data_IF_720393241716
#
_entry.id   IF_720393241716
#
_cell.length_a   1.000
_cell.length_b   1.000
_cell.length_c   1.000
_cell.angle_alpha   90.00
_cell.angle_beta   90.00
_cell.angle_gamma   90.00
#
_symmetry.space_group_name_H-M   'P 1'
#
loop_
_entity.id
_entity.type
_entity.pdbx_description
1 polymer ?
#
# COMPACT_ATOMS: atom_id res chain seq x y z
N UNK A 1 -10.65 -14.05 10.46
CA UNK A 1 -9.68 -14.44 11.52
C UNK A 1 -8.13 -13.55 11.62
N UNK A 2 -7.98 -12.51 12.57
CA UNK A 2 -6.85 -11.11 12.74
C UNK A 2 -5.51 -12.01 12.68
N UNK A 3 -5.03 -12.23 11.27
CA UNK A 3 -3.61 -12.62 10.92
C UNK A 3 -2.36 -12.00 11.30
N UNK A 4 -2.59 -10.78 11.26
CA UNK A 4 -1.52 -9.83 11.44
C UNK A 4 -1.94 -8.53 12.09
N UNK A 5 -1.14 -7.86 13.37
CA UNK A 5 -1.08 -6.78 13.99
C UNK A 5 -1.49 -5.24 12.61
N UNK A 6 -2.04 -4.77 13.05
CA UNK A 6 -1.73 -3.35 11.89
C UNK A 6 -0.67 -3.07 11.96
N UNK A 7 0.13 -2.49 12.70
CA UNK A 7 1.49 -1.99 12.98
C UNK A 7 2.48 -3.01 11.66
N UNK A 8 2.38 -4.45 11.94
CA UNK A 8 3.01 -5.55 10.71
C UNK A 8 2.17 -5.38 9.29
N UNK A 9 1.22 -4.55 9.05
CA UNK A 9 0.29 -4.37 7.44
C UNK A 9 0.96 -3.23 7.23
N UNK A 10 0.75 -1.81 8.52
CA UNK A 10 1.66 -0.70 7.94
C UNK A 10 2.93 -1.44 7.58
N UNK A 11 4.35 -1.32 8.60
CA UNK A 11 5.46 -1.65 8.10
C UNK A 11 5.38 -2.73 6.66
N UNK A 12 4.58 -3.82 6.30
CA UNK A 12 4.48 -4.41 5.60
C UNK A 12 4.17 -3.92 4.02
N UNK A 13 3.21 -3.07 4.25
CA UNK A 13 2.80 -2.01 2.89
C UNK A 13 3.75 -1.42 2.37
N UNK A 14 4.69 -0.53 3.79
CA UNK A 14 5.67 0.52 2.95
C UNK A 14 7.30 -0.72 2.40
N UNK A 15 7.23 -1.46 3.30
CA UNK A 15 8.95 -2.13 3.15
C UNK A 15 8.48 -2.60 1.58
N UNK A 16 7.02 -3.14 1.36
CA UNK A 16 6.84 -4.12 0.47
C UNK A 16 6.67 -3.44 -0.77
N UNK A 17 6.76 -2.19 -0.74
CA UNK A 17 6.55 -0.90 -1.97
C UNK A 17 8.04 -1.02 -2.29
N UNK A 18 8.83 -0.59 -1.80
CA UNK A 18 10.36 -0.26 -1.48
C UNK A 18 11.07 -1.51 -1.62
N UNK A 19 10.70 -2.83 -1.66
CA UNK A 19 11.58 -3.69 -1.69
C UNK A 19 11.04 -4.07 -3.54
N UNK A 20 9.92 -4.03 -3.66
CA UNK A 20 9.45 -3.95 -5.43
C UNK A 20 10.17 -3.63 -5.97
N UNK A 21 10.57 -2.08 -6.02
CA UNK A 21 11.38 -0.64 -6.84
C UNK A 21 12.93 -1.34 -6.96
N UNK A 22 13.10 -2.03 -5.25
CA UNK A 22 15.09 -2.33 -5.61
C UNK A 22 15.05 -3.60 -6.42
N UNK A 23 14.03 -4.29 -6.23
CA UNK A 23 14.00 -6.00 -7.52
C UNK A 23 14.25 -5.62 -9.04
N UNK A 24 13.45 -4.70 -9.08
CA UNK A 24 13.47 -3.90 -10.32
C UNK A 24 14.59 -3.40 -10.90
N UNK A 25 15.77 -3.28 -10.28
CA UNK A 25 16.98 -2.61 -10.72
C UNK A 25 17.92 -4.05 -11.78
N UNK A 26 18.45 -3.01 -12.78
CA UNK A 26 19.20 -3.73 -13.76
C UNK A 26 20.35 -4.27 -13.34
N UNK A 27 20.93 -4.24 -12.07
CA UNK A 27 22.21 -4.88 -11.34
C UNK A 27 21.85 -6.33 -11.51
N UNK A 28 23.29 -6.83 -12.35
CA UNK A 28 23.03 -8.25 -12.63
C UNK A 28 23.72 -8.71 -10.74
N UNK A 29 22.28 -8.99 -9.67
CA UNK A 29 22.77 -8.72 -8.41
C UNK A 29 21.76 -9.96 -7.82
N UNK A 30 22.00 -10.87 -7.02
CA UNK A 30 21.02 -11.59 -6.17
C UNK A 30 20.23 -10.53 -5.38
N UNK A 31 19.24 -10.69 -5.46
CA UNK A 31 17.95 -9.98 -4.79
C UNK A 31 18.39 -9.42 -3.21
N UNK A 32 18.83 -10.22 -2.39
CA UNK A 32 19.56 -9.97 -1.29
C UNK A 32 20.68 -8.52 -1.48
N UNK A 33 21.29 -8.41 -2.74
CA UNK A 33 22.30 -7.35 -2.81
C UNK A 33 21.60 -6.36 -3.34
N UNK A 34 20.47 -6.14 -4.40
CA UNK A 34 19.75 -5.24 -4.98
C UNK A 34 18.88 -4.70 -4.06
N UNK A 35 18.31 -5.51 -2.49
CA UNK A 35 17.37 -5.23 -1.56
C UNK A 35 18.42 -4.23 -0.60
N UNK A 36 19.65 -4.90 -0.36
CA UNK A 36 20.49 -4.15 0.54
C UNK A 36 21.34 -3.15 0.15
N UNK A 37 21.88 -2.41 -1.22
CA UNK A 37 22.27 -1.60 -1.83
C UNK A 37 21.29 -0.59 -2.49
N UNK A 38 20.36 -0.80 -2.13
CA UNK A 38 18.60 0.25 -3.15
C UNK A 38 18.89 1.67 -2.65
N UNK A 39 18.40 2.09 -3.54
CA UNK A 39 19.04 3.60 -3.21
C UNK A 39 17.17 3.95 -2.40
N UNK A 40 17.08 5.25 -1.79
CA UNK A 40 15.97 5.55 -1.52
C UNK A 40 15.51 6.47 -3.10
N UNK A 41 14.07 6.43 -3.68
CA UNK A 41 13.34 7.21 -4.43
C UNK A 41 13.10 7.97 -3.59
N UNK A 42 12.52 8.99 -4.72
CA UNK A 42 12.06 10.63 -4.42
C UNK A 42 10.66 10.65 -3.70
N UNK A 43 10.62 9.77 -4.35
CA UNK A 43 8.63 9.31 -3.66
C UNK A 43 8.81 8.91 -1.89
N UNK A 44 9.90 7.88 -2.20
CA UNK A 44 9.88 7.70 -0.89
C UNK A 44 10.53 7.82 0.23
N UNK A 45 11.41 8.84 -0.32
CA UNK A 45 11.99 10.25 0.77
C UNK A 45 10.95 11.83 1.21
N UNK A 46 10.08 11.93 0.11
CA UNK A 46 8.91 12.54 0.07
C UNK A 46 7.96 12.16 1.21
N UNK A 47 7.61 10.72 1.34
CA UNK A 47 6.77 9.90 1.85
C UNK A 47 7.18 9.99 3.42
N UNK A 48 8.70 9.53 3.26
CA UNK A 48 9.54 9.71 4.85
C UNK A 48 9.32 11.02 5.51
N UNK A 49 9.45 12.06 4.89
CA UNK A 49 9.01 13.15 5.09
C UNK A 49 7.48 13.58 5.51
N UNK A 50 7.11 13.27 4.70
CA UNK A 50 5.44 13.64 5.30
C UNK A 50 4.84 12.68 6.16
N UNK A 51 5.13 11.20 6.28
CA UNK A 51 4.51 10.58 7.93
C UNK A 51 5.45 11.76 9.18
N UNK A 52 7.07 12.22 8.89
CA UNK A 52 7.39 13.07 9.67
C UNK A 52 6.06 13.82 10.19
N UNK A 53 5.98 14.87 8.89
CA UNK A 53 4.89 16.13 9.52
C UNK A 53 3.77 15.33 10.37
N UNK A 54 3.31 14.54 9.52
CA UNK A 54 1.74 14.07 10.19
C UNK A 54 1.68 13.67 11.50
N UNK A 55 3.20 12.76 11.82
CA UNK A 55 3.56 12.37 13.27
C UNK A 55 3.50 13.63 13.96
N UNK A 56 3.98 14.70 13.51
CA UNK A 56 4.45 16.07 14.24
C UNK A 56 3.09 17.06 14.67
N UNK A 57 1.83 16.97 13.69
CA UNK A 57 0.89 17.96 13.49
C UNK A 57 -0.02 17.29 14.52
N UNK A 58 -0.37 18.41 15.45
CA UNK A 58 -1.74 17.73 16.60
C UNK A 58 -2.97 17.42 15.77
N UNK A 59 -2.96 18.00 14.54
CA UNK A 59 -4.34 18.06 13.54
C UNK A 59 -4.04 18.16 12.44
N UNK A 60 -4.47 17.15 11.52
CA UNK A 60 -4.18 16.76 10.08
C UNK A 60 -4.65 17.86 9.25
N UNK A 61 -6.20 18.32 9.66
CA UNK A 61 -6.89 19.36 9.13
C UNK A 61 -6.20 21.02 9.05
N UNK A 62 -5.20 20.93 9.87
CA UNK A 62 -4.69 22.55 9.62
C UNK A 62 -3.33 22.13 9.33
N UNK A 63 -3.25 21.45 8.60
CA UNK A 63 -1.80 21.34 7.51
C UNK A 63 -1.82 22.22 6.02
N UNK A 64 -0.98 22.86 6.08
CA UNK A 64 -0.63 23.68 4.89
C UNK A 64 0.04 22.68 3.98
N UNK A 65 -0.49 21.80 3.22
CA UNK A 65 -0.36 21.48 2.35
C UNK A 65 0.34 21.91 0.93
N UNK A 66 0.03 23.02 0.60
CA UNK A 66 0.94 23.87 -0.31
C UNK A 66 2.32 24.32 0.16
N UNK A 67 2.97 24.64 1.33
CA UNK A 67 3.75 24.84 2.01
C UNK A 67 4.83 23.67 2.15
N UNK A 68 3.90 22.67 2.10
CA UNK A 68 4.78 20.78 2.46
C UNK A 68 4.82 20.65 1.10
N UNK A 69 4.40 20.67 -0.01
CA UNK A 69 4.72 20.40 -1.45
C UNK A 69 5.55 21.08 -1.80
N UNK A 70 5.83 22.68 -1.52
CA UNK A 70 7.19 23.37 -2.05
C UNK A 70 8.30 22.97 -0.92
N UNK A 71 8.56 23.31 0.01
CA UNK A 71 9.26 22.30 1.05
C UNK A 71 10.00 21.18 0.81
N UNK A 72 9.08 20.32 0.32
CA UNK A 72 9.29 18.53 -0.32
C UNK A 72 9.68 18.50 -1.78
N UNK A 73 9.41 19.89 -2.79
CA UNK A 73 9.79 19.85 -3.85
C UNK A 73 8.77 18.92 -4.75
N UNK A 74 7.66 18.39 -4.25
CA UNK A 74 7.30 17.43 -4.26
C UNK A 74 6.24 17.60 -6.32
N UNK A 75 6.68 18.78 -6.45
CA UNK A 75 6.62 19.23 -8.39
C UNK A 75 7.68 18.27 -8.90
N UNK A 76 8.68 17.98 -8.90
CA UNK A 76 9.64 16.94 -8.97
C UNK A 76 9.50 15.89 -9.32
N UNK A 77 8.40 15.26 -8.45
CA UNK A 77 7.72 13.58 -8.88
C UNK A 77 6.86 13.52 -10.22
N UNK A 78 7.64 12.91 -10.79
CA UNK A 78 7.09 12.45 -12.40
C UNK A 78 5.42 12.75 -12.01
N UNK A 79 4.72 13.46 -12.84
CA UNK A 79 3.20 13.05 -13.21
C UNK A 79 2.33 12.04 -13.67
N UNK A 80 2.16 11.05 -12.57
CA UNK A 80 2.15 9.45 -13.48
C UNK A 80 2.92 8.79 -13.06
N UNK A 81 3.97 8.24 -11.29
CA UNK A 81 4.46 7.42 -11.48
C UNK A 81 4.62 7.08 -10.16
N UNK A 82 4.86 5.95 -9.97
CA UNK A 82 5.16 5.09 -8.20
C UNK A 82 5.74 5.57 -7.63
N UNK A 83 6.60 6.83 -7.98
CA UNK A 83 7.19 8.00 -6.86
C UNK A 83 5.52 8.78 -6.26
N UNK A 84 4.64 9.29 -6.56
CA UNK A 84 3.83 10.38 -6.30
C UNK A 84 2.76 9.04 -5.14
N UNK A 85 2.65 7.71 -5.82
CA UNK A 85 1.92 6.77 -4.48
C UNK A 85 3.48 6.20 -3.40
N UNK A 86 4.39 6.15 -3.48
CA UNK A 86 5.18 6.40 -2.62
C UNK A 86 4.97 7.71 -1.69
N UNK A 87 5.04 8.38 -2.18
CA UNK A 87 5.14 9.93 -1.49
C UNK A 87 3.46 9.70 -0.76
N UNK A 88 2.63 9.65 -1.28
CA UNK A 88 1.40 9.32 -0.35
C UNK A 88 0.92 8.14 0.71
N UNK A 89 1.72 7.43 0.55
CA UNK A 89 1.56 6.10 1.08
C UNK A 89 1.41 6.24 2.87
N UNK A 90 2.27 7.32 3.48
CA UNK A 90 1.95 7.19 4.87
C UNK A 90 0.17 8.43 5.19
N UNK A 91 -0.13 8.64 4.04
CA UNK A 91 -1.54 9.12 4.21
C UNK A 91 -2.68 8.41 4.22
N UNK A 92 -1.89 7.57 3.26
CA UNK A 92 -3.03 6.94 3.14
C UNK A 92 -2.93 5.54 4.10
N UNK A 93 -2.02 5.02 4.97
CA UNK A 93 -2.14 4.09 5.90
C UNK A 93 -2.57 4.83 7.30
N UNK A 94 -2.35 6.66 7.31
CA UNK A 94 -3.04 7.17 8.30
C UNK A 94 -4.51 7.08 8.60
N UNK A 95 -4.96 7.15 7.10
CA UNK A 95 -6.28 7.53 7.23
C UNK A 95 -7.03 6.51 6.62
N UNK A 96 -6.73 5.33 6.78
CA UNK A 96 -6.92 3.81 5.98
C UNK A 96 -8.54 3.68 6.94
N UNK A 97 -9.19 4.28 7.89
CA UNK A 97 -10.23 4.06 8.23
C UNK A 97 -11.08 5.21 8.19
N UNK A 98 -10.40 6.30 7.89
CA UNK A 98 -11.44 7.71 7.39
C UNK A 98 -11.32 7.94 6.04
N UNK A 99 -11.87 7.32 4.83
CA UNK A 99 -11.49 8.10 3.39
C UNK A 99 -12.16 9.18 3.33
N UNK A 100 -12.93 9.44 3.97
CA UNK A 100 -13.07 10.98 3.41
C UNK A 100 -12.19 12.12 4.34
N UNK A 101 -11.69 11.53 5.12
CA UNK A 101 -10.39 12.77 5.46
C UNK A 101 -9.04 12.48 4.56
N UNK A 102 -8.67 11.13 4.16
CA UNK A 102 -7.75 10.85 3.27
C UNK A 102 -8.44 11.78 1.76
N UNK A 103 -9.29 12.00 1.26
CA UNK A 103 -9.92 12.43 0.46
C UNK A 103 -9.86 14.35 0.25
N UNK A 104 -10.50 14.42 2.09
CA UNK A 104 -10.22 15.91 2.15
C UNK A 104 -8.46 16.69 2.19
N UNK A 105 -7.99 15.68 2.65
CA UNK A 105 -6.59 16.15 2.85
C UNK A 105 -5.44 15.73 1.44
N UNK A 106 -5.76 14.81 0.89
CA UNK A 106 -5.71 14.84 -0.72
C UNK A 106 -6.07 15.74 -1.68
N UNK A 107 -7.06 16.12 -1.78
CA UNK A 107 -7.41 17.57 -2.58
C UNK A 107 -6.80 18.22 -2.50
N UNK A 108 -6.37 19.05 -0.90
CA UNK A 108 -5.61 20.16 -0.56
C UNK A 108 -4.44 20.30 -1.38
N UNK A 109 -3.46 19.19 -1.35
CA UNK A 109 -2.99 19.06 -2.34
C UNK A 109 -2.70 19.57 -3.84
N UNK A 110 -2.94 20.93 -3.82
CA UNK A 110 -2.88 21.52 -4.82
C UNK A 110 -2.07 21.89 -5.79
N UNK A 111 -0.92 20.64 -5.11
CA UNK A 111 0.13 20.09 -6.49
C UNK A 111 -0.40 19.36 -7.25
N UNK A 112 -1.13 17.69 -6.59
CA UNK A 112 -1.84 17.32 -7.21
C UNK A 112 -2.90 17.43 -7.68
N UNK A 113 -3.80 18.40 -7.65
CA UNK A 113 -4.72 19.28 -7.84
C UNK A 113 -4.57 19.39 -9.56
N UNK A 114 -3.33 19.82 -9.81
CA UNK A 114 -3.40 19.99 -11.70
C UNK A 114 -2.88 18.59 -12.19
N UNK A 115 -2.99 17.90 -11.76
CA UNK A 115 -2.83 16.62 -12.29
C UNK A 115 -4.15 16.05 -13.05
N UNK A 116 -3.33 15.41 -14.24
CA UNK A 116 -4.76 14.84 -15.04
C UNK A 116 -5.72 13.81 -13.85
N UNK A 117 -6.34 13.90 -14.39
CA UNK A 117 -7.82 13.10 -13.64
C UNK A 117 -7.53 11.36 -13.18
N UNK A 118 -6.32 11.04 -14.30
CA UNK A 118 -5.87 9.94 -14.07
C UNK A 118 -4.96 9.36 -13.03
N UNK A 119 -4.43 10.40 -11.97
CA UNK A 119 -3.65 10.20 -10.96
C UNK A 119 -4.47 10.28 -9.98
N UNK A 120 -5.71 10.89 -10.37
CA UNK A 120 -6.54 11.28 -9.05
C UNK A 120 -7.58 9.98 -8.61
N UNK A 121 -7.92 9.05 -9.68
CA UNK A 121 -8.37 7.70 -9.57
C UNK A 121 -7.77 7.12 -9.55
N UNK A 122 -6.06 6.94 -9.76
CA UNK A 122 -5.13 5.99 -9.08
C UNK A 122 -5.20 5.84 -7.90
N UNK A 123 -4.76 7.27 -7.51
CA UNK A 123 -4.39 7.44 -5.97
C UNK A 123 -5.74 7.16 -4.94
N UNK A 124 -6.93 7.63 -5.11
CA UNK A 124 -8.17 7.02 -4.41
C UNK A 124 -8.42 5.37 -5.15
N UNK A 125 -8.50 5.02 -5.78
CA UNK A 125 -8.45 3.48 -5.82
C UNK A 125 -7.40 3.08 -5.06
N UNK A 126 -6.07 2.99 -5.09
CA UNK A 126 -5.10 2.41 -4.27
C UNK A 126 -5.19 2.93 -2.52
N UNK A 127 -6.00 3.77 -2.21
CA UNK A 127 -6.27 4.52 -0.99
C UNK A 127 -7.44 3.05 -0.42
N UNK A 128 -8.59 3.39 -1.09
CA UNK A 128 -9.41 2.03 -0.82
C UNK A 128 -9.02 1.08 -0.99
N UNK A 129 -8.45 0.12 -1.52
CA UNK A 129 -7.91 -0.56 -1.84
C UNK A 129 -6.79 -1.19 -0.74
N UNK A 130 -6.42 -0.57 -0.53
CA UNK A 130 -5.33 -0.42 1.29
C UNK A 130 -6.20 -0.74 2.35
N UNK A 131 -7.14 0.27 2.57
CA UNK A 131 -7.97 0.16 3.27
C UNK A 131 -8.83 -0.99 3.67
N UNK A 132 -9.68 -0.93 2.82
CA UNK A 132 -10.41 -2.53 2.97
C UNK A 132 -9.23 -3.83 3.04
N UNK A 133 -7.97 -3.86 2.73
CA UNK A 133 -7.13 -4.61 3.22
C UNK A 133 -6.92 -4.83 4.94
N UNK A 134 -6.74 -3.73 5.21
CA UNK A 134 -6.36 -3.24 6.43
C UNK A 134 -7.27 -3.31 7.49
N UNK A 135 -8.52 -3.43 6.81
CA UNK A 135 -9.73 -3.49 7.31
C UNK A 135 -10.34 -4.68 7.67
N UNK A 136 -9.79 -5.72 7.07
CA UNK A 136 -10.26 -7.05 7.12
C UNK A 136 -11.44 -6.91 5.86
N UNK A 137 -11.74 -6.40 5.14
CA UNK A 137 -12.64 -6.43 4.30
C UNK A 137 -12.77 -6.88 3.18
N UNK A 138 -11.43 -6.90 2.53
CA UNK A 138 -10.98 -7.76 1.42
C UNK A 138 -11.55 -8.66 1.09
N UNK A 139 -12.39 -9.30 0.34
CA UNK A 139 -13.61 -10.71 -0.05
C UNK A 139 -12.51 -10.79 -1.70
N UNK A 140 -12.20 -12.15 -1.80
CA UNK A 140 -11.52 -12.62 -3.23
C UNK A 140 -12.88 -13.66 -3.27
N UNK A 141 -13.61 -14.25 -2.81
CA UNK A 141 -14.40 -15.14 -3.26
C UNK A 141 -15.59 -14.45 -3.71
N UNK A 142 -15.97 -13.19 -3.84
CA UNK A 142 -17.56 -12.63 -3.89
C UNK A 142 -16.71 -12.28 -4.87
N UNK A 143 -16.93 -12.55 -6.07
CA UNK A 143 -15.86 -11.61 -7.35
C UNK A 143 -16.12 -10.20 -7.40
N UNK A 144 -14.85 -9.68 -7.03
CA UNK A 144 -14.40 -8.16 -6.82
C UNK A 144 -15.80 -7.64 -5.92
N UNK A 145 -14.94 -7.56 -4.36
CA UNK A 145 -15.44 -6.36 -3.93
C UNK A 145 -15.81 -4.85 -4.82
N UNK A 146 -17.47 -4.73 -5.17
CA UNK A 146 -18.12 -4.29 -5.53
C UNK A 146 -17.82 -2.48 -5.27
N UNK A 147 -17.60 -2.91 -4.04
CA UNK A 147 -16.93 -1.67 -3.02
C UNK A 147 -15.32 -0.70 -3.75
N UNK A 148 -14.69 -1.82 -4.21
CA UNK A 148 -13.80 -1.47 -5.01
C UNK A 148 -13.80 -0.70 -6.48
N UNK A 149 -14.94 -1.20 -6.63
CA UNK A 149 -14.95 -0.52 -8.44
C UNK A 149 -15.73 0.70 -8.06
N UNK A 150 -16.86 1.15 -6.71
CA UNK A 150 -16.88 2.30 -6.35
C UNK A 150 -16.08 3.58 -6.49
N UNK A 151 -14.92 3.50 -7.16
CA UNK A 151 -13.42 4.23 -7.10
C UNK A 151 -13.90 4.71 -8.57
N UNK A 152 -15.06 6.11 -8.46
CA UNK A 152 -15.18 7.61 -9.32
C UNK A 152 -16.41 6.56 -9.74
N UNK A 153 -16.52 7.57 -11.05
CA UNK A 153 -17.61 7.02 -11.95
C UNK A 153 -17.78 5.91 -12.75
N UNK A 154 -18.73 5.33 -13.15
CA UNK A 154 -18.23 3.56 -13.68
C UNK A 154 -17.99 4.16 -15.41
N UNK A 155 -17.99 4.99 -15.95
CA UNK A 155 -16.97 5.17 -16.84
C UNK A 155 -15.98 5.52 -16.64
N UNK A 156 -15.16 5.85 -15.68
CA UNK A 156 -14.07 5.81 -15.52
C UNK A 156 -12.89 4.59 -16.28
N UNK A 157 -11.69 5.20 -16.93
CA UNK A 157 -10.80 4.42 -17.69
C UNK A 157 -10.31 3.66 -16.84
N UNK A 158 -10.03 3.58 -15.57
CA UNK A 158 -9.68 3.09 -14.50
C UNK A 158 -10.60 1.72 -14.42
N UNK A 159 -11.87 2.34 -14.16
CA UNK A 159 -12.30 1.15 -13.67
C UNK A 159 -12.93 -0.03 -14.73
N UNK A 160 -12.99 0.69 -16.05
CA UNK A 160 -12.93 -0.19 -17.41
C UNK A 160 -11.60 -1.26 -17.59
N UNK A 161 -10.35 -0.71 -17.41
CA UNK A 161 -9.18 -2.01 -17.08
C UNK A 161 -9.10 -2.54 -15.77
N UNK A 162 -9.84 -2.55 -14.70
CA UNK A 162 -10.15 -3.21 -13.46
C UNK A 162 -10.48 -4.48 -14.00
N UNK A 163 -12.24 -4.06 -14.54
CA UNK A 163 -12.63 -4.69 -14.77
C UNK A 163 -12.49 -5.90 -15.71
N UNK A 164 -11.75 -5.62 -17.20
CA UNK A 164 -10.83 -6.47 -17.84
C UNK A 164 -10.04 -7.04 -17.18
N UNK A 165 -9.41 -6.67 -16.45
CA UNK A 165 -7.49 -7.36 -15.49
C UNK A 165 -9.18 -8.93 -14.78
N UNK A 166 -10.12 -8.35 -14.40
CA UNK A 166 -10.80 -8.98 -13.66
C UNK A 166 -11.69 -10.47 -14.55
N UNK A 167 -12.30 -9.58 -15.74
CA UNK A 167 -12.57 -10.92 -16.58
C UNK A 167 -11.60 -12.08 -17.81
N UNK A 168 -10.32 -10.77 -17.71
CA UNK A 168 -9.39 -12.12 -17.61
C UNK A 168 -8.86 -13.48 -16.51
N UNK A 169 -8.94 -12.63 -15.35
CA UNK A 169 -8.72 -13.30 -14.43
C UNK A 169 -9.46 -14.57 -14.10
N UNK A 170 -10.51 -14.38 -14.80
CA UNK A 170 -11.67 -15.13 -14.24
C UNK A 170 -11.73 -16.34 -15.78
N UNK A 171 -11.47 -15.67 -16.49
CA UNK A 171 -11.12 -16.50 -17.96
C UNK A 171 -9.87 -17.73 -17.85
N UNK A 172 -9.12 -17.63 -16.41
CA UNK A 172 -7.78 -18.20 -16.35
C UNK A 172 -6.67 -18.07 -17.33
N UNK A 173 -6.85 -16.85 -17.73
CA UNK A 173 -6.28 -16.29 -18.71
C UNK A 173 -4.52 -15.89 -17.63
N UNK A 174 -3.38 -16.68 -18.83
CA UNK A 174 -2.16 -16.40 -17.87
C UNK A 174 -2.09 -15.06 -17.76
N UNK A 175 -0.46 -14.19 -17.21
CA UNK A 175 -0.03 -13.30 -16.94
C UNK A 175 0.14 -12.40 -18.35
N UNK A 176 0.88 -13.01 -19.34
CA UNK A 176 1.52 -12.40 -20.47
C UNK A 176 0.01 -12.07 -21.36
N UNK A 177 -0.86 -13.20 -21.48
CA UNK A 177 -2.15 -12.96 -22.45
C UNK A 177 -2.66 -11.51 -21.60
N UNK A 178 -2.61 -11.51 -20.37
CA UNK A 178 -3.48 -9.56 -19.51
C UNK A 178 -2.81 -9.15 -19.89
N UNK A 179 -1.39 -9.08 -20.12
CA UNK A 179 -0.49 -7.69 -20.35
C UNK A 179 -0.99 -7.65 -21.70
N UNK A 180 -0.87 -8.44 -22.66
CA UNK A 180 -0.95 -8.02 -24.10
C UNK A 180 -2.23 -7.93 -24.47
N UNK A 181 -3.51 -8.50 -23.56
CA UNK A 181 -4.74 -7.82 -24.08
C UNK A 181 -5.20 -6.17 -23.37
N UNK A 182 -4.15 -5.80 -22.26
CA UNK A 182 -4.41 -4.63 -21.47
C UNK A 182 -3.45 -3.41 -21.68
N UNK A 183 -2.30 -3.84 -23.18
CA UNK A 183 -1.62 -2.97 -23.73
C UNK A 183 -2.09 -2.74 -24.86
N UNK A 184 -2.56 -3.50 -25.53
CA UNK A 184 -3.17 -3.61 -26.93
C UNK A 184 -4.69 -2.78 -27.48
N UNK A 185 -5.12 -2.61 -26.46
CA UNK A 185 -6.70 -1.88 -26.60
C UNK A 185 -5.78 -0.49 -26.36
N UNK A 186 -5.13 0.25 -25.57
CA UNK A 186 -4.60 1.75 -25.19
C UNK A 186 -3.82 1.56 -24.37
N UNK A 187 -2.71 2.29 -25.15
CA UNK A 187 -0.97 2.77 -24.31
C UNK A 187 -0.96 4.05 -23.89
N UNK A 188 -2.14 4.89 -23.96
CA UNK A 188 -2.47 6.25 -23.96
C UNK A 188 -2.64 6.44 -22.03
N UNK A 189 -3.19 5.63 -21.57
CA UNK A 189 -3.29 5.59 -19.82
C UNK A 189 -2.23 4.48 -19.24
N UNK A 190 -0.85 4.82 -19.36
CA UNK A 190 0.15 3.30 -18.37
C UNK A 190 -0.40 3.32 -17.26
N UNK A 191 -0.95 4.84 -16.50
CA UNK A 191 -0.81 4.61 -14.90
C UNK A 191 -2.25 3.32 -14.81
N UNK A 192 -3.32 3.70 -15.50
CA UNK A 192 -4.11 2.64 -15.06
C UNK A 192 -4.08 1.21 -15.67
N UNK A 193 -3.56 1.18 -16.46
CA UNK A 193 -2.90 -0.21 -17.26
C UNK A 193 -2.08 -0.99 -15.96
N UNK A 194 -1.08 -0.13 -15.24
CA UNK A 194 -0.40 -0.49 -14.05
C UNK A 194 -0.94 -0.84 -13.51
N UNK A 195 -1.97 0.33 -13.15
CA UNK A 195 -3.24 -0.28 -11.43
C UNK A 195 -3.70 -1.40 -11.64
N UNK A 196 -4.48 -1.92 -12.74
CA UNK A 196 -5.20 -3.06 -13.21
C UNK A 196 -4.16 -4.40 -13.47
N UNK A 197 -2.89 -4.27 -13.66
CA UNK A 197 -1.73 -5.13 -13.63
C UNK A 197 -1.67 -5.67 -12.23
N UNK A 198 -1.15 -4.54 -11.16
CA UNK A 198 -0.67 -4.92 -10.25
C UNK A 198 -1.91 -5.31 -9.07
N UNK A 199 -3.02 -5.04 -9.30
CA UNK A 199 -4.16 -5.67 -8.68
C UNK A 199 -4.34 -7.08 -9.08
N UNK A 200 -4.17 -7.37 -10.66
CA UNK A 200 -4.30 -8.57 -11.34
C UNK A 200 -3.02 -8.94 -10.49
N UNK A 201 -1.98 -9.01 -10.20
CA UNK A 201 -0.82 -9.51 -9.85
C UNK A 201 -1.33 -10.01 -8.48
N UNK A 202 -1.31 -8.90 -7.47
CA UNK A 202 -2.11 -9.10 -6.25
C UNK A 202 -3.08 -10.63 -6.25
N UNK A 203 -3.71 -10.07 -6.63
CA UNK A 203 -5.18 -11.22 -6.35
C UNK A 203 -5.08 -12.20 -6.99
N UNK A 204 -4.49 -12.80 -7.85
CA UNK A 204 -4.20 -14.01 -8.52
C UNK A 204 -3.49 -14.54 -7.51
N UNK A 205 -2.52 -14.34 -6.53
CA UNK A 205 -1.69 -14.49 -5.24
C UNK A 205 -1.87 -14.20 -4.03
N UNK A 206 -2.66 -13.76 -3.48
CA UNK A 206 -2.47 -12.77 -2.67
C UNK A 206 -2.10 -13.75 -0.87
N UNK A 207 -2.07 -14.12 -0.86
CA UNK A 207 -1.23 -15.45 0.45
C UNK A 207 0.53 -15.26 0.21
N UNK A 208 1.05 -15.10 -1.07
CA UNK A 208 2.17 -14.92 -1.39
C UNK A 208 3.35 -13.84 -2.19
N UNK A 209 3.53 -13.07 -0.98
CA UNK A 209 4.32 -11.70 -1.15
C UNK A 209 5.36 -12.16 -2.12
N UNK A 210 5.80 -13.20 -1.91
CA UNK A 210 6.91 -13.42 -3.13
C UNK A 210 6.76 -13.49 -4.89
N UNK A 211 5.16 -14.46 -4.61
CA UNK A 211 4.91 -14.76 -5.96
C UNK A 211 4.51 -13.75 -6.79
N UNK A 212 3.60 -12.62 -5.66
CA UNK A 212 2.97 -11.54 -6.24
C UNK A 212 4.34 -10.65 -6.42
N UNK A 213 4.93 -10.21 -6.31
CA UNK A 213 6.35 -9.29 -6.53
C UNK A 213 6.60 -9.88 -8.17
N UNK A 214 7.00 -11.44 -8.42
CA UNK A 214 7.66 -12.10 -9.31
C UNK A 214 6.14 -11.81 -10.72
N UNK A 215 5.28 -12.26 -10.21
CA UNK A 215 4.04 -11.60 -11.33
C UNK A 215 4.51 -10.40 -11.76
N UNK A 216 4.48 -9.60 -11.40
CA UNK A 216 4.76 -7.81 -11.76
C UNK A 216 5.45 -7.54 -11.77
N UNK A 217 7.01 -8.50 -11.42
CA UNK A 217 8.14 -8.10 -12.45
C UNK A 217 8.17 -8.38 -13.94
N UNK A 218 6.85 -9.58 -14.48
CA UNK A 218 6.79 -10.19 -15.54
C UNK A 218 6.15 -9.39 -16.19
N UNK A 219 5.54 -8.10 -16.08
CA UNK A 219 4.58 -7.33 -17.05
C UNK A 219 5.44 -6.35 -17.97
N UNK A 220 6.29 -6.22 -18.17
CA UNK A 220 6.97 -5.54 -19.42
C UNK A 220 7.15 -3.93 -18.78
N UNK A 221 6.86 -3.10 -19.53
CA UNK A 221 7.44 -1.81 -19.66
C UNK A 221 6.97 -1.02 -18.57
N UNK A 222 5.76 -1.44 -18.25
CA UNK A 222 4.99 -0.93 -17.08
C UNK A 222 5.43 -1.53 -15.70
N UNK A 223 6.97 -2.42 -15.63
CA UNK A 223 7.40 -3.48 -14.64
C UNK A 223 7.70 -2.85 -12.96
N UNK A 224 8.34 -1.23 -13.28
CA UNK A 224 8.55 -0.46 -12.04
C UNK A 224 6.98 -0.13 -10.93
N UNK A 225 6.37 0.59 -11.82
CA UNK A 225 5.12 0.87 -11.34
C UNK A 225 4.10 -0.54 -10.78
N UNK A 226 4.40 -1.60 -11.72
CA UNK A 226 3.36 -2.85 -11.30
C UNK A 226 4.42 -3.47 -9.91
N UNK A 227 5.17 -3.76 -9.84
CA UNK A 227 5.97 -4.18 -8.52
C UNK A 227 5.73 -3.21 -7.47
N UNK A 228 5.70 -1.65 -7.72
CA UNK A 228 6.02 -1.10 -6.22
C UNK A 228 4.68 -1.19 -5.29
N UNK A 229 3.52 -1.23 -6.82
CA UNK A 229 1.95 -1.07 -5.91
C UNK A 229 1.81 -2.42 -5.59
N UNK A 230 2.03 -3.16 -6.90
CA UNK A 230 1.80 -4.84 -5.64
C UNK A 230 2.44 -5.22 -4.41
N UNK A 231 3.58 -4.69 -4.84
CA UNK A 231 4.54 -5.02 -3.01
C UNK A 231 3.54 -4.19 -1.97
N UNK A 232 2.99 -2.71 -2.32
CA UNK A 232 2.32 -1.96 -1.30
C UNK A 232 0.97 -3.19 -0.90
N UNK A 233 0.05 -3.60 -1.57
CA UNK A 233 -0.83 -3.99 -1.70
C UNK A 233 -0.31 -5.90 -0.80
N UNK A 234 0.10 -6.22 -1.33
CA UNK A 234 0.55 -7.49 -0.97
C UNK A 234 1.30 -7.37 0.46
N UNK A 235 2.46 -6.27 0.64
CA UNK A 235 2.66 -5.89 2.35
C UNK A 235 1.61 -5.59 3.12
N UNK A 236 0.45 -4.55 2.61
CA UNK A 236 -0.54 -4.81 3.60
C UNK A 236 -1.16 -5.89 3.82
N UNK A 237 -1.35 -6.86 2.87
CA UNK A 237 -2.50 -7.91 2.55
C UNK A 237 -1.35 -9.11 3.98
N UNK A 238 -0.15 -9.46 3.40
CA UNK A 238 0.43 -10.51 4.05
C UNK A 238 1.34 -9.89 5.40
N UNK A 239 1.36 -8.34 5.80
CA UNK A 239 1.94 -7.49 6.57
C UNK A 239 3.27 -8.10 5.95
N UNK A 240 4.40 -7.67 7.24
CA UNK A 240 5.58 -7.60 7.17
C UNK A 240 6.20 -8.67 7.24
N UNK A 241 5.36 -9.70 8.52
CA UNK A 241 5.72 -11.28 8.42
C UNK A 241 5.60 -12.05 7.62
N UNK A 242 4.77 -11.89 6.20
CA UNK A 242 4.71 -12.45 4.91
C UNK A 242 5.71 -12.18 3.95
N UNK A 243 6.38 -11.44 4.42
CA UNK A 243 8.00 -10.46 3.04
C UNK A 243 8.83 -11.75 3.85
N UNK A 244 9.55 -12.20 2.42
CA UNK A 244 10.58 -13.72 2.57
C UNK A 244 11.59 -12.86 3.83
N UNK A 245 12.10 -13.83 4.42
CA UNK A 245 12.89 -13.94 5.39
C UNK A 245 14.46 -13.24 5.24
N UNK A 246 14.75 -13.86 3.61
CA UNK A 246 16.05 -12.98 2.86
C UNK A 246 16.12 -11.92 2.90
N UNK A 247 14.58 -11.33 2.56
CA UNK A 247 14.69 -9.63 1.97
C UNK A 247 14.13 -8.76 3.22
N UNK A 248 13.94 -9.08 4.14
CA UNK A 248 13.53 -9.00 5.35
C UNK A 248 14.58 -8.60 6.11
N UNK A 249 15.99 -9.65 6.07
CA UNK A 249 17.35 -9.52 6.83
C UNK A 249 17.94 -8.01 5.70
N UNK A 250 17.96 -8.36 4.62
CA UNK A 250 18.52 -7.95 3.54
C UNK A 250 18.03 -6.31 4.00
N UNK A 251 16.70 -6.40 3.76
CA UNK A 251 16.12 -4.75 4.10
C UNK A 251 16.51 -3.90 5.34
N UNK A 252 17.01 -4.84 6.65
CA UNK A 252 17.51 -4.63 8.12
C UNK A 252 19.18 -3.78 7.80
N UNK A 253 19.68 -4.22 6.94
CA UNK A 253 21.11 -3.97 6.38
C UNK A 253 20.79 -2.56 5.83
N UNK A 254 19.74 -2.04 5.29
CA UNK A 254 19.70 -0.66 4.45
C UNK A 254 18.99 0.26 5.93
N UNK A 255 19.88 1.57 5.81
CA UNK A 255 19.78 2.69 6.54
C UNK A 255 18.29 3.25 6.29
N UNK A 256 17.64 3.24 4.98
CA UNK A 256 16.48 3.57 4.42
C UNK A 256 15.36 2.82 4.93
N UNK A 257 15.51 1.90 4.74
CA UNK A 257 14.21 1.06 5.12
C UNK A 257 13.68 0.39 7.00
N UNK A 258 15.16 0.76 7.24
CA UNK A 258 14.93 0.88 8.93
C UNK A 258 14.17 2.41 8.96
N UNK A 259 14.39 3.03 8.74
CA UNK A 259 13.92 4.84 9.05
C UNK A 259 12.38 4.64 8.28
N UNK A 260 12.14 3.62 7.06
CA UNK A 260 10.56 3.34 6.84
C UNK A 260 10.00 2.41 8.24
N UNK A 261 10.18 1.72 8.62
CA UNK A 261 10.05 0.90 9.63
C UNK A 261 9.64 1.59 11.44
N UNK A 262 10.60 2.61 11.18
CA UNK A 262 10.25 3.37 12.69
C UNK A 262 9.46 4.43 12.38
N UNK A 263 9.42 5.56 10.76
CA UNK A 263 7.72 5.74 10.77
C UNK A 263 7.05 5.56 10.95
N UNK A 264 6.70 4.65 10.13
CA UNK A 264 5.44 3.61 10.52
C UNK A 264 4.95 3.10 11.59
N UNK A 265 5.76 2.71 12.63
CA UNK A 265 5.23 3.02 13.98
C UNK A 265 5.07 4.87 14.28
N UNK A 266 5.71 5.51 14.71
CA UNK A 266 5.34 6.65 14.71
C UNK A 266 3.86 7.08 14.40
N UNK A 267 3.64 6.57 13.07
CA UNK A 267 2.48 6.69 12.44
C UNK A 267 0.89 6.37 13.01
N UNK A 268 1.34 4.59 13.15
CA UNK A 268 0.41 3.93 14.30
C UNK A 268 0.19 4.92 15.22
N UNK A 269 1.17 5.46 16.11
CA UNK A 269 1.11 5.84 17.09
C UNK A 269 0.04 7.01 17.30
N UNK A 270 0.19 8.22 16.01
CA UNK A 270 -0.35 9.10 15.54
C UNK A 270 -1.75 9.19 15.29
N UNK A 271 -1.76 7.56 14.57
CA UNK A 271 -3.54 7.19 15.04
C UNK A 271 -4.31 6.89 15.74
N UNK A 272 -3.79 5.79 16.67
CA UNK A 272 -3.52 5.82 17.76
C UNK A 272 -4.18 7.40 19.18
N UNK A 273 -3.39 8.53 18.47
CA UNK A 273 -3.98 9.55 19.47
C UNK A 273 -2.74 9.83 20.38
N UNK A 274 -1.61 8.96 20.44
CA UNK A 274 -0.63 8.93 21.56
C UNK A 274 0.12 9.60 20.40
N UNK A 275 0.92 11.00 21.64
CA UNK A 275 1.69 12.49 21.18
C UNK A 275 2.96 11.77 21.94
N UNK A 276 4.08 11.50 21.36
CA UNK A 276 5.43 11.32 21.80
C UNK A 276 5.64 9.69 22.51
N UNK A 277 5.20 9.13 21.59
CA UNK A 277 5.50 7.19 21.97
C UNK A 277 6.31 6.73 22.42
N UNK A 278 6.32 5.96 22.88
CA UNK A 278 7.64 5.00 23.37
C UNK A 278 7.71 3.61 22.65
N UNK A 279 8.25 3.72 21.29
CA UNK A 279 8.44 2.77 19.95
C UNK A 279 9.09 1.48 20.57
N UNK A 280 9.31 1.38 21.97
CA UNK A 280 9.00 -0.24 22.16
C UNK A 280 7.61 -0.73 22.61
N UNK A 281 7.21 0.21 23.12
CA UNK A 281 5.82 -0.54 23.92
C UNK A 281 4.95 -0.46 22.01
N UNK A 282 4.98 0.00 21.28
CA UNK A 282 4.30 0.68 19.82
C UNK A 282 4.56 -0.99 19.20
N UNK A 283 6.04 -1.32 19.28
CA UNK A 283 6.29 -2.52 18.68
C UNK A 283 5.77 -3.80 19.06
N UNK A 284 5.41 -3.86 20.76
CA UNK A 284 5.30 -5.13 20.80
C UNK A 284 3.65 -5.06 20.98
N UNK A 285 2.54 -4.32 20.59
CA UNK A 285 1.03 -3.96 20.80
C UNK A 285 0.24 -4.59 19.77
N UNK A 286 -0.47 -5.29 20.10
CA UNK A 286 -1.39 -6.27 19.33
C UNK A 286 -2.39 -5.40 18.54
N UNK A 287 -2.52 -4.49 17.79
CA UNK A 287 -3.46 -3.30 17.45
C UNK A 287 -4.15 -3.66 16.32
N UNK A 288 -5.92 -4.10 16.35
CA UNK A 288 -6.70 -3.94 15.30
C UNK A 288 -6.88 -2.82 14.36
N UNK A 289 -7.03 -2.12 13.27
CA UNK A 289 -8.16 -1.60 12.88
C UNK A 289 -9.47 -1.00 13.09
N UNK A 290 -10.00 -0.19 13.24
CA UNK A 290 -11.25 0.24 13.42
C UNK A 290 -12.14 -0.48 13.00
N UNK A 291 -13.39 -1.31 13.98
CA UNK A 291 -14.36 -2.37 13.79
C UNK A 291 -13.91 -3.55 13.69
N UNK A 292 -12.46 -3.61 13.79
CA UNK A 292 -11.80 -5.32 13.19
C UNK A 292 -11.75 -6.10 14.82
N UNK A 293 -11.86 -7.21 15.09
CA UNK A 293 -11.55 -7.67 16.14
C UNK A 293 -10.86 -8.81 16.17
N UNK A 294 -9.94 -8.73 17.01
CA UNK A 294 -8.42 -9.79 17.37
C UNK A 294 -8.76 -10.63 18.48
N UNK A 295 -9.26 -12.09 17.56
CA UNK A 295 -9.62 -13.17 18.21
C UNK A 295 -8.31 -13.64 19.40
N UNK A 296 -8.25 -13.30 20.40
CA UNK A 296 -7.57 -13.54 21.67
C UNK A 296 -7.36 -14.80 21.80
N UNK A 297 -6.30 -16.01 21.36
CA UNK A 297 -5.94 -17.22 21.59
C UNK A 297 -6.13 -17.38 23.26
N UNK A 298 -5.63 -16.51 24.24
CA UNK A 298 -5.65 -16.88 25.34
C UNK A 298 -6.29 -16.54 26.83
N UNK A 299 -7.53 -16.46 26.15
CA UNK A 299 -8.91 -16.40 27.39
C UNK A 299 -9.60 -17.51 27.48
N UNK A 300 -9.63 -18.95 27.83
CA UNK A 300 -10.70 -19.42 28.71
C UNK A 300 -11.51 -18.57 29.21
N UNK A 301 -13.20 -18.00 28.24
CA UNK A 301 -13.70 -17.63 29.17
C UNK A 301 -14.39 -18.37 30.24
N UNK A 302 -14.03 -18.11 31.25
CA UNK A 302 -14.80 -18.74 32.59
C UNK A 302 -15.84 -18.60 32.75
N UNK A 303 -17.10 -18.82 31.52
CA UNK A 303 -18.01 -18.91 31.48
C UNK A 303 -18.77 -19.42 32.86
N UNK A 304 -19.58 -19.10 33.54
CA UNK A 304 -19.54 -19.49 34.80
C UNK A 304 -20.11 -20.96 35.22
N UNK A 305 -19.23 -21.67 35.92
CA UNK A 305 -19.87 -22.90 36.55
C UNK A 305 -21.01 -22.65 36.94
N UNK A 306 -22.30 -22.46 36.76
CA UNK A 306 -23.67 -23.15 37.69
C UNK A 306 -23.24 -23.72 38.94
N UNK A 307 -23.24 -23.26 40.43
CA UNK A 307 -23.01 -24.10 41.40
C UNK A 307 -24.40 -24.97 41.86
N UNK A 308 -24.41 -25.96 41.74
CA UNK A 308 -25.80 -26.93 42.11
C UNK A 308 -25.85 -26.98 43.33
N UNK A 309 -26.74 -26.12 43.83
CA UNK A 309 -27.54 -25.92 45.34
C UNK A 309 -28.38 -27.42 45.15
#
# INVERSE_FOLDING_TARGET
MNRYSLLNRFQGAWLGSAIGKALTSNLQASDWQKITYAQASEGMLAGEKIAQILCNCERIEQLDWQKIALELELEKLSHCSEEVICAVLPLVLLCHDNLYLFKEQWQRLSFFAHHCIEVKEAIYFFSKAIALILREKLNFTDGFDSIILDVGEPRAFLVKRLNQALILSSQGKSLQEVVEELDQEDQSHPMQNAIALAWYCFQSSPENFSLCIRRAMNTGSQCLTVVVLTGALAGAYNGRTGIPLSWRLASQNNGCYRRLEQESQRLLATWLGMYQPNLETISTSIVAAAGVIQPRASLKIISQQEQPT
#
